data_IF_758448418609
#
_entry.id   IF_758448418609
#
_cell.length_a   1.000
_cell.length_b   1.000
_cell.length_c   1.000
_cell.angle_alpha   90.00
_cell.angle_beta   90.00
_cell.angle_gamma   90.00
#
_symmetry.space_group_name_H-M   'P 1'
#
loop_
_entity.id
_entity.type
_entity.pdbx_description
1 polymer ?
#
# COMPACT_ATOMS: atom_id res chain seq x y z
N UNK A 1 21.10 -3.65 -32.47
CA UNK A 1 21.42 -3.01 -31.69
C UNK A 1 20.68 -2.59 -30.56
N UNK A 2 20.83 -3.24 -28.80
CA UNK A 2 19.96 -2.74 -28.51
C UNK A 2 19.87 -1.05 -28.33
N UNK A 3 17.98 -0.85 -28.31
CA UNK A 3 17.89 0.44 -28.25
C UNK A 3 17.94 1.26 -27.64
N UNK A 4 18.75 2.23 -27.25
CA UNK A 4 19.34 2.85 -26.08
C UNK A 4 18.19 4.09 -25.66
N UNK A 5 17.77 3.73 -24.10
CA UNK A 5 17.05 4.08 -23.50
C UNK A 5 17.12 5.79 -22.91
N UNK A 6 15.88 6.19 -23.31
CA UNK A 6 15.56 8.05 -23.28
C UNK A 6 15.06 8.43 -21.82
N UNK A 7 15.56 9.39 -21.18
CA UNK A 7 15.18 9.86 -19.95
C UNK A 7 14.18 10.86 -20.12
N UNK A 8 13.19 11.21 -19.62
CA UNK A 8 12.40 12.23 -19.45
C UNK A 8 11.96 12.35 -17.98
N UNK A 9 11.82 14.09 -17.51
CA UNK A 9 10.77 14.29 -16.53
C UNK A 9 9.63 14.25 -16.56
N UNK A 10 8.75 13.93 -15.40
CA UNK A 10 7.67 13.97 -15.86
C UNK A 10 6.53 14.06 -14.33
N UNK A 11 5.99 15.64 -14.73
CA UNK A 11 5.46 16.29 -13.17
C UNK A 11 4.13 15.96 -13.61
N UNK A 12 3.43 15.87 -12.33
CA UNK A 12 1.91 15.36 -11.61
C UNK A 12 1.90 17.25 -11.17
N UNK A 13 1.03 17.89 -11.87
CA UNK A 13 0.67 19.41 -11.31
C UNK A 13 -0.04 19.42 -10.09
N UNK A 14 0.26 20.70 -9.29
CA UNK A 14 -1.12 20.52 -8.68
C UNK A 14 -2.61 20.39 -8.46
N UNK A 15 -3.13 20.34 -9.44
CA UNK A 15 -4.15 20.68 -10.11
C UNK A 15 -4.44 19.13 -9.93
N UNK A 16 -3.85 17.92 -10.23
CA UNK A 16 -3.87 16.55 -9.95
C UNK A 16 -3.23 16.10 -8.43
N UNK A 17 -1.57 15.98 -8.27
CA UNK A 17 -1.54 15.80 -7.50
C UNK A 17 -1.90 15.30 -6.32
N UNK A 18 -2.83 16.24 -5.89
CA UNK A 18 -3.60 16.23 -4.28
C UNK A 18 -4.41 15.16 -4.83
N UNK A 19 -4.27 14.32 -5.82
CA UNK A 19 -5.88 13.76 -5.66
C UNK A 19 -5.38 12.28 -6.32
N UNK A 20 -4.92 11.34 -4.78
CA UNK A 20 -4.82 9.85 -5.19
C UNK A 20 -4.97 8.84 -5.94
N UNK A 21 -5.89 9.24 -6.33
CA UNK A 21 -6.74 8.33 -7.59
C UNK A 21 -6.33 8.41 -8.76
N UNK A 22 -6.53 9.81 -8.71
CA UNK A 22 -5.88 10.11 -10.17
C UNK A 22 -4.46 10.11 -10.35
N UNK A 23 -3.61 10.07 -9.37
CA UNK A 23 -2.15 9.75 -9.39
C UNK A 23 -1.77 8.29 -9.51
N UNK A 24 -2.91 7.21 -8.64
CA UNK A 24 -2.33 5.98 -8.88
C UNK A 24 -2.87 5.61 -10.21
N UNK A 25 -4.08 6.12 -10.89
CA UNK A 25 -4.03 5.65 -12.30
C UNK A 25 -3.02 5.80 -13.63
N UNK A 26 -2.52 7.45 -13.35
CA UNK A 26 -1.74 7.98 -13.63
C UNK A 26 -0.49 7.01 -14.30
N UNK A 27 -0.29 6.45 -12.68
CA UNK A 27 1.41 5.69 -12.84
C UNK A 27 1.15 4.55 -13.20
N UNK A 28 -0.66 3.80 -12.86
CA UNK A 28 -0.72 2.60 -13.66
C UNK A 28 -0.62 2.53 -15.52
N UNK A 29 -1.32 3.93 -15.66
CA UNK A 29 -0.76 3.96 -17.30
C UNK A 29 0.28 3.89 -17.72
N UNK A 30 1.65 4.81 -17.14
CA UNK A 30 2.89 4.88 -17.15
C UNK A 30 3.35 3.55 -17.13
N UNK A 31 2.80 2.56 -16.20
CA UNK A 31 3.92 1.36 -16.28
C UNK A 31 3.12 0.22 -17.20
N UNK A 32 1.71 0.78 -17.63
CA UNK A 32 1.35 0.06 -19.12
C UNK A 32 1.94 0.14 -20.41
N UNK A 33 1.99 1.36 -20.25
CA UNK A 33 2.67 1.27 -21.45
C UNK A 33 4.37 1.29 -21.73
N UNK A 34 4.70 0.75 -20.68
CA UNK A 34 6.10 0.03 -20.30
C UNK A 34 7.32 1.41 -20.60
N UNK A 35 6.61 2.19 -19.30
CA UNK A 35 8.11 3.31 -18.90
C UNK A 35 8.33 2.74 -17.50
N UNK A 36 9.96 2.75 -17.66
CA UNK A 36 10.45 2.46 -16.15
C UNK A 36 10.20 3.71 -15.33
N UNK A 37 9.66 3.36 -14.33
CA UNK A 37 9.87 5.02 -13.58
C UNK A 37 11.10 4.71 -12.63
N UNK A 38 12.09 5.57 -12.53
CA UNK A 38 13.25 5.47 -11.94
C UNK A 38 13.45 6.25 -10.27
N UNK A 39 12.96 7.39 -10.55
CA UNK A 39 12.78 7.98 -8.97
C UNK A 39 11.44 8.61 -8.98
N UNK A 40 11.00 8.80 -7.83
CA UNK A 40 9.69 9.64 -7.26
C UNK A 40 9.95 10.34 -6.36
N UNK A 41 9.44 11.65 -6.37
CA UNK A 41 9.50 12.56 -5.71
C UNK A 41 8.25 13.62 -5.11
N UNK A 42 7.65 13.53 -3.82
CA UNK A 42 6.74 14.95 -3.91
C UNK A 42 7.66 15.73 -3.39
N UNK A 43 7.32 17.19 -4.39
CA UNK A 43 7.71 18.70 -3.86
C UNK A 43 6.80 19.47 -3.98
N UNK A 44 6.85 20.68 -2.96
CA UNK A 44 6.30 21.62 -2.75
C UNK A 44 6.76 23.15 -3.50
N UNK A 45 6.65 23.67 -4.30
CA UNK A 45 7.78 24.69 -4.70
C UNK A 45 7.07 26.23 -4.04
N UNK A 46 8.27 26.62 -3.37
CA UNK A 46 8.15 28.38 -3.40
C UNK A 46 8.33 28.94 -4.76
N UNK A 47 7.52 30.36 -4.66
CA UNK A 47 7.72 30.75 -6.60
C UNK A 47 9.11 30.96 -7.06
N UNK A 48 10.11 30.86 -5.93
CA UNK A 48 11.30 31.16 -6.59
C UNK A 48 11.78 30.07 -7.48
N UNK A 49 11.63 28.54 -6.81
CA UNK A 49 11.80 27.39 -7.50
C UNK A 49 10.88 27.13 -8.78
N UNK A 50 10.12 27.74 -8.85
CA UNK A 50 9.03 27.47 -10.02
C UNK A 50 9.43 28.73 -11.20
N UNK A 51 9.99 29.72 -11.09
CA UNK A 51 10.07 30.89 -11.42
C UNK A 51 11.66 30.17 -12.57
N UNK A 52 12.26 29.73 -11.43
CA UNK A 52 13.92 29.50 -11.69
C UNK A 52 13.64 28.19 -12.37
N UNK A 53 12.71 27.12 -12.81
CA UNK A 53 12.15 26.21 -13.38
C UNK A 53 11.55 26.93 -15.18
N UNK A 54 10.78 28.10 -14.68
CA UNK A 54 10.07 27.77 -15.59
C UNK A 54 11.18 29.21 -16.38
N UNK A 55 12.03 29.46 -16.56
CA UNK A 55 12.45 30.77 -15.98
C UNK A 55 13.05 31.31 -18.00
N UNK A 56 12.60 30.28 -18.98
CA UNK A 56 12.73 29.91 -20.06
C UNK A 56 11.39 30.55 -20.85
N UNK A 57 10.20 30.56 -19.76
CA UNK A 57 8.85 31.36 -20.66
C UNK A 57 8.88 32.91 -20.17
N UNK A 58 9.58 33.33 -19.03
CA UNK A 58 9.21 34.67 -18.62
C UNK A 58 8.80 35.81 -19.82
N UNK A 59 9.35 35.44 -20.79
CA UNK A 59 8.41 36.32 -21.36
C UNK A 59 7.05 36.22 -22.19
N UNK A 60 6.81 34.94 -21.68
CA UNK A 60 5.03 34.06 -22.28
C UNK A 60 4.02 34.89 -21.60
N UNK A 61 3.34 35.42 -22.09
CA UNK A 61 1.71 36.19 -21.32
C UNK A 61 0.71 34.93 -20.36
N UNK A 62 1.41 33.60 -20.35
CA UNK A 62 1.08 32.77 -19.32
C UNK A 62 1.86 32.41 -17.79
N UNK A 63 3.02 32.95 -18.48
CA UNK A 63 3.71 32.63 -17.17
C UNK A 63 3.75 32.78 -15.61
N UNK A 64 3.37 34.22 -15.27
CA UNK A 64 2.69 34.48 -14.32
C UNK A 64 1.82 33.04 -13.44
N UNK A 65 0.65 33.12 -14.49
CA UNK A 65 -0.12 31.84 -14.18
C UNK A 65 -0.08 30.57 -13.94
N UNK A 66 1.46 30.26 -14.89
CA UNK A 66 1.82 28.97 -15.55
C UNK A 66 2.53 28.85 -13.32
N UNK A 67 3.48 29.92 -12.78
CA UNK A 67 3.97 29.88 -11.86
C UNK A 67 3.06 29.73 -10.58
N UNK A 68 2.21 30.61 -10.52
CA UNK A 68 0.98 30.54 -9.58
C UNK A 68 0.55 29.22 -9.43
N UNK A 69 0.18 28.67 -10.50
CA UNK A 69 -0.21 27.17 -10.55
C UNK A 69 0.65 26.08 -10.03
N UNK A 70 1.70 26.56 -10.07
CA UNK A 70 2.92 25.10 -9.81
C UNK A 70 3.21 25.70 -8.46
N UNK A 71 2.90 26.60 -7.43
CA UNK A 71 3.42 26.92 -6.48
C UNK A 71 1.63 26.72 -5.68
N UNK A 72 0.35 26.75 -6.04
CA UNK A 72 -0.75 26.59 -5.41
C UNK A 72 -0.86 25.14 -4.76
N UNK A 73 0.23 23.96 -4.79
CA UNK A 73 0.36 23.02 -3.95
C UNK A 73 1.26 21.52 -4.26
N UNK A 74 1.47 20.69 -3.73
CA UNK A 74 2.44 19.40 -3.88
C UNK A 74 2.56 19.05 -5.61
N UNK A 75 3.36 18.70 -6.04
CA UNK A 75 3.93 18.26 -7.03
C UNK A 75 4.27 17.24 -6.86
N UNK A 76 3.95 16.23 -7.64
CA UNK A 76 4.90 14.47 -8.00
C UNK A 76 5.84 14.99 -9.11
N UNK A 77 7.21 14.65 -8.93
CA UNK A 77 8.17 14.41 -9.93
C UNK A 77 8.46 13.24 -10.50
N UNK A 78 8.13 12.99 -11.43
CA UNK A 78 8.91 11.54 -12.01
C UNK A 78 9.80 11.73 -12.58
N UNK A 79 10.91 10.78 -12.65
CA UNK A 79 12.15 10.29 -13.80
C UNK A 79 11.49 8.85 -14.39
N UNK A 80 11.52 9.21 -15.56
CA UNK A 80 10.92 8.16 -16.07
C UNK A 80 12.01 7.82 -17.62
N UNK A 81 12.17 6.59 -18.02
CA UNK A 81 12.95 5.79 -18.74
C UNK A 81 11.85 4.74 -20.16
N UNK A 82 12.45 5.17 -21.21
CA UNK A 82 11.96 4.30 -22.30
C UNK A 82 12.94 4.13 -23.35
N UNK A 83 12.81 3.30 -24.12
CA UNK A 83 13.69 3.64 -25.41
C UNK A 83 13.37 5.21 -26.34
N UNK A 84 11.83 5.57 -26.38
CA UNK A 84 11.35 6.65 -27.40
C UNK A 84 10.46 7.41 -25.89
N UNK A 85 11.29 7.33 -24.92
CA UNK A 85 10.77 8.10 -23.34
C UNK A 85 10.09 9.73 -23.56
N UNK A 86 10.98 10.55 -24.36
CA UNK A 86 10.37 11.84 -24.44
C UNK A 86 9.13 11.72 -25.18
N UNK A 87 9.32 11.34 -26.56
CA UNK A 87 8.16 11.14 -27.38
C UNK A 87 6.84 10.74 -26.89
N UNK A 88 6.95 9.32 -26.36
CA UNK A 88 6.08 8.76 -26.06
C UNK A 88 5.54 9.03 -24.91
N UNK A 89 6.10 9.59 -24.11
CA UNK A 89 5.29 10.60 -22.39
C UNK A 89 4.66 11.93 -23.36
N UNK A 90 5.04 12.75 -23.87
CA UNK A 90 4.50 13.60 -24.46
C UNK A 90 3.06 13.27 -25.41
N UNK A 91 3.18 11.71 -25.97
CA UNK A 91 2.24 11.10 -26.89
C UNK A 91 0.83 10.69 -25.62
N UNK A 92 1.56 10.01 -24.24
CA UNK A 92 0.59 9.74 -23.06
C UNK A 92 0.12 10.90 -22.73
N UNK A 93 0.37 12.02 -22.68
CA UNK A 93 0.18 13.23 -22.21
C UNK A 93 -0.74 14.14 -22.82
N UNK A 94 -0.37 13.70 -24.03
CA UNK A 94 -1.84 14.59 -25.23
C UNK A 94 -1.26 15.97 -25.47
N UNK A 95 -1.94 16.85 -26.31
CA UNK A 95 -1.60 18.38 -26.54
C UNK A 95 -1.28 19.48 -25.79
N UNK A 96 -0.57 20.36 -25.70
CA UNK A 96 -0.81 21.11 -24.82
C UNK A 96 -1.97 21.74 -24.29
N UNK A 97 -2.61 22.13 -25.72
CA UNK A 97 -3.93 22.54 -24.84
C UNK A 97 -4.79 22.37 -24.92
N UNK A 98 -5.27 22.20 -23.90
CA UNK A 98 -6.67 21.21 -23.05
C UNK A 98 -7.46 21.17 -24.15
N UNK A 99 -8.51 22.23 -24.60
CA UNK A 99 -9.57 21.77 -25.63
C UNK A 99 -9.24 21.03 -26.51
N UNK A 100 -7.89 21.05 -27.13
CA UNK A 100 -7.59 20.29 -28.22
C UNK A 100 -7.48 19.16 -27.75
N UNK A 101 -6.57 18.69 -27.26
CA UNK A 101 -6.59 17.54 -26.59
C UNK A 101 -8.44 16.65 -26.30
N UNK A 102 -9.28 17.59 -25.86
CA UNK A 102 -10.33 16.55 -25.41
C UNK A 102 -10.83 16.43 -26.48
N UNK A 103 -10.71 17.46 -27.88
CA UNK A 103 -11.46 17.16 -29.20
C UNK A 103 -10.68 15.61 -29.67
N UNK A 104 -9.56 15.92 -29.71
CA UNK A 104 -8.82 15.04 -31.11
C UNK A 104 -8.02 14.11 -30.42
N UNK A 105 -8.05 14.04 -29.14
CA UNK A 105 -7.42 13.01 -28.11
C UNK A 105 -7.89 12.68 -26.79
N UNK A 106 -9.14 12.35 -26.74
CA UNK A 106 -9.77 12.53 -25.55
C UNK A 106 -9.21 11.14 -24.77
N UNK A 107 -8.35 10.72 -24.37
CA UNK A 107 -8.04 9.28 -23.85
C UNK A 107 -6.70 9.42 -23.20
N UNK A 108 -6.04 10.55 -23.51
CA UNK A 108 -4.48 11.13 -22.74
C UNK A 108 -5.06 11.68 -22.01
N UNK A 109 -3.92 12.12 -21.36
CA UNK A 109 -4.00 12.66 -19.42
C UNK A 109 -4.33 13.97 -19.33
N UNK A 110 -3.99 14.79 -20.42
CA UNK A 110 -4.94 15.98 -20.88
C UNK A 110 -5.99 16.15 -21.09
N UNK A 111 -6.32 15.21 -22.15
CA UNK A 111 -7.56 15.29 -22.13
C UNK A 111 -8.60 14.62 -21.59
N UNK A 112 -8.41 13.39 -20.51
CA UNK A 112 -9.41 13.36 -19.74
C UNK A 112 -9.15 14.36 -18.38
N UNK A 113 -7.98 14.80 -18.02
CA UNK A 113 -7.99 15.36 -16.91
C UNK A 113 -7.75 17.27 -16.26
N UNK A 114 -7.68 17.53 -18.15
CA UNK A 114 -6.78 19.17 -18.57
C UNK A 114 -8.20 19.74 -17.65
N UNK A 115 -7.95 20.90 -17.45
CA UNK A 115 -9.09 21.90 -16.70
C UNK A 115 -8.70 22.99 -17.79
N UNK A 116 -7.32 23.82 -17.90
CA UNK A 116 -7.27 24.69 -19.16
C UNK A 116 -5.29 24.67 -19.25
N UNK A 117 -5.11 25.32 -20.47
CA UNK A 117 -4.16 25.13 -20.86
C UNK A 117 -2.79 25.34 -20.17
N UNK A 118 -2.88 26.20 -18.59
CA UNK A 118 -1.80 26.18 -17.41
C UNK A 118 -1.97 25.09 -16.14
N UNK A 119 -3.57 24.83 -16.56
CA UNK A 119 -3.93 23.61 -15.18
C UNK A 119 -4.43 22.76 -16.41
N UNK A 120 -3.29 22.12 -17.16
CA UNK A 120 -3.02 20.93 -17.93
C UNK A 120 -2.38 19.60 -17.43
N UNK A 121 -2.92 19.64 -15.89
CA UNK A 121 -2.22 18.37 -15.11
C UNK A 121 -0.91 17.48 -15.35
N UNK A 122 0.06 17.94 -16.38
CA UNK A 122 1.19 17.28 -16.71
C UNK A 122 2.19 18.03 -17.32
N UNK A 123 2.84 18.05 -16.94
CA UNK A 123 4.48 18.15 -17.70
C UNK A 123 5.87 17.67 -18.59
N UNK A 124 6.27 17.20 -19.24
CA UNK A 124 7.24 16.52 -19.75
C UNK A 124 8.26 17.36 -20.26
N UNK A 125 9.75 16.90 -20.32
CA UNK A 125 10.79 17.07 -21.10
C UNK A 125 10.35 17.34 -22.62
N UNK A 126 11.36 18.17 -23.47
CA UNK A 126 10.83 18.47 -24.83
C UNK A 126 12.05 17.89 -25.44
N UNK A 127 13.18 17.58 -25.03
CA UNK A 127 14.42 17.48 -25.68
C UNK A 127 15.86 16.79 -24.70
N UNK A 128 16.32 16.25 -25.22
CA UNK A 128 17.77 15.13 -24.51
C UNK A 128 18.23 15.85 -23.57
N UNK A 129 18.43 17.18 -24.33
CA UNK A 129 19.07 18.45 -23.30
C UNK A 129 18.30 18.79 -22.23
N UNK A 130 17.06 19.08 -22.32
CA UNK A 130 15.58 19.65 -21.07
C UNK A 130 16.02 18.33 -19.89
N UNK A 131 15.80 17.12 -20.53
CA UNK A 131 15.34 16.23 -19.81
C UNK A 131 16.59 15.85 -18.91
N UNK A 132 17.80 16.18 -19.27
CA UNK A 132 19.35 15.86 -18.72
C UNK A 132 18.98 17.33 -17.53
N UNK A 133 18.86 18.34 -17.91
CA UNK A 133 18.50 19.84 -16.85
C UNK A 133 17.44 19.45 -16.07
N UNK A 134 16.66 19.00 -16.60
CA UNK A 134 15.27 18.82 -15.79
C UNK A 134 15.78 17.46 -14.52
N UNK A 135 16.26 16.66 -15.09
CA UNK A 135 16.95 15.67 -14.11
C UNK A 135 17.52 16.14 -13.39
N UNK A 136 18.67 16.77 -12.98
CA UNK A 136 19.62 17.32 -12.50
C UNK A 136 18.61 17.93 -11.45
N UNK A 137 18.17 18.90 -11.86
CA UNK A 137 17.22 20.05 -11.28
C UNK A 137 16.33 19.11 -9.90
N UNK A 138 15.55 18.00 -10.26
CA UNK A 138 14.84 17.37 -9.25
C UNK A 138 15.63 16.29 -8.59
N UNK A 139 16.40 15.77 -8.93
CA UNK A 139 17.33 14.77 -8.56
C UNK A 139 18.90 14.35 -8.48
N UNK A 140 19.47 15.68 -8.06
CA UNK A 140 20.61 15.48 -7.92
C UNK A 140 21.59 14.97 -7.76
N UNK A 141 21.37 13.77 -6.94
CA UNK A 141 21.74 12.59 -6.84
C UNK A 141 21.47 11.22 -7.76
N UNK A 142 21.30 11.27 -8.65
CA UNK A 142 19.94 10.41 -9.14
C UNK A 142 21.37 10.14 -10.54
N UNK A 143 22.34 8.71 -10.22
CA UNK A 143 23.40 8.51 -11.43
C UNK A 143 22.83 7.70 -12.86
N UNK A 144 22.41 8.40 -13.64
CA UNK A 144 21.77 7.96 -14.25
C UNK A 144 22.63 6.86 -15.34
N UNK A 145 23.65 7.06 -15.69
CA UNK A 145 24.94 6.11 -16.04
C UNK A 145 24.96 4.63 -15.20
N UNK A 146 25.13 4.97 -14.17
CA UNK A 146 24.96 3.40 -13.19
C UNK A 146 23.81 2.88 -13.61
N UNK A 147 22.40 3.13 -13.44
CA UNK A 147 21.13 3.02 -13.80
C UNK A 147 21.00 2.20 -14.98
N UNK A 148 21.64 2.15 -16.31
CA UNK A 148 21.63 2.36 -17.70
C UNK A 148 22.81 0.97 -17.59
N UNK A 149 24.06 1.12 -16.66
CA UNK A 149 25.39 -0.01 -16.30
C UNK A 149 24.03 -1.18 -16.00
N UNK A 150 23.26 -1.16 -14.79
CA UNK A 150 22.68 -2.23 -14.04
C UNK A 150 21.73 -2.98 -15.27
N UNK A 151 20.79 -1.98 -15.86
CA UNK A 151 20.01 -2.64 -17.17
C UNK A 151 21.19 -3.64 -18.45
N UNK A 152 22.28 -2.52 -18.46
CA UNK A 152 23.01 -3.38 -19.88
C UNK A 152 23.66 -4.87 -19.41
N UNK A 153 24.20 -4.91 -17.73
CA UNK A 153 24.51 -6.47 -17.17
C UNK A 153 23.40 -7.55 -17.36
N UNK A 154 22.21 -7.18 -17.57
CA UNK A 154 20.82 -7.56 -17.66
C UNK A 154 20.27 -8.20 -16.47
N UNK A 155 20.47 -6.91 -15.62
CA UNK A 155 19.22 -6.96 -14.55
C UNK A 155 18.18 -6.64 -14.89
N UNK A 156 17.03 -7.12 -14.36
CA UNK A 156 15.76 -6.60 -14.35
C UNK A 156 15.34 -5.95 -13.84
N UNK A 157 15.12 -4.69 -13.82
CA UNK A 157 14.46 -3.83 -12.95
C UNK A 157 12.64 -3.85 -12.48
N UNK A 158 12.73 -4.27 -11.27
CA UNK A 158 11.50 -4.42 -10.86
C UNK A 158 10.13 -3.39 -10.28
N UNK A 159 9.49 -3.14 -10.41
CA UNK A 159 8.47 -1.93 -10.03
C UNK A 159 8.13 -2.12 -8.41
N UNK A 160 9.10 -1.77 -7.56
CA UNK A 160 8.75 -1.35 -6.21
C UNK A 160 7.20 -0.41 -6.01
N UNK A 161 5.90 -1.33 -5.35
CA UNK A 161 5.04 -0.31 -5.34
C UNK A 161 4.85 0.72 -3.82
N UNK A 162 5.75 0.13 -3.00
CA UNK A 162 6.26 0.77 -1.71
C UNK A 162 7.14 2.35 -2.12
N UNK A 163 8.16 1.78 -2.71
CA UNK A 163 8.52 3.74 -2.89
C UNK A 163 8.06 4.04 -4.50
N UNK A 164 7.41 3.38 -4.84
CA UNK A 164 6.28 3.68 -6.30
C UNK A 164 7.32 4.00 -7.31
N UNK A 165 8.46 3.23 -7.22
CA UNK A 165 9.54 3.30 -8.60
C UNK A 165 10.24 2.15 -9.01
N UNK A 166 11.10 1.53 -10.18
CA UNK A 166 12.07 0.62 -10.11
C UNK A 166 13.08 0.26 -9.50
N UNK A 167 13.80 -0.56 -8.96
CA UNK A 167 14.74 -0.78 -8.23
C UNK A 167 15.17 -1.42 -8.42
N UNK A 168 16.43 -2.19 -8.81
CA UNK A 168 17.33 -3.27 -9.12
C UNK A 168 17.23 -4.17 -7.75
N UNK A 169 17.52 -5.13 -7.73
CA UNK A 169 17.26 -5.95 -6.14
C UNK A 169 19.10 -6.15 -5.62
N UNK A 170 19.50 -6.38 -4.76
CA UNK A 170 20.44 -6.47 -4.25
C UNK A 170 20.63 -7.90 -4.46
N UNK A 171 21.83 -8.54 -5.29
CA UNK A 171 21.58 -9.94 -5.01
C UNK A 171 22.67 -10.70 -4.09
N UNK A 172 21.64 -10.42 -2.60
CA UNK A 172 22.28 -10.65 -1.18
C UNK A 172 20.63 -11.39 -0.74
N UNK A 173 19.78 -11.74 -1.35
CA UNK A 173 19.54 -13.01 -0.49
C UNK A 173 18.43 -13.76 -1.30
N UNK A 174 18.82 -15.06 -1.45
CA UNK A 174 18.54 -16.30 -2.33
C UNK A 174 17.42 -16.89 -1.45
N UNK A 175 15.89 -16.61 -1.53
CA UNK A 175 14.83 -16.29 -1.19
C UNK A 175 13.41 -16.28 -1.53
N UNK A 176 13.30 -15.63 -2.89
CA UNK A 176 11.94 -15.11 -3.38
C UNK A 176 11.87 -15.04 -4.77
N UNK A 177 11.43 -16.50 -5.09
CA UNK A 177 10.59 -16.56 -6.32
C UNK A 177 8.83 -16.42 -6.13
N UNK A 178 8.48 -14.99 -6.07
CA UNK A 178 7.37 -14.79 -6.08
C UNK A 178 6.81 -15.05 -7.32
N UNK A 179 5.44 -15.53 -7.17
CA UNK A 179 4.60 -16.06 -8.54
C UNK A 179 4.08 -14.63 -9.37
N UNK A 180 3.45 -14.42 -10.85
CA UNK A 180 2.86 -13.73 -10.93
C UNK A 180 1.58 -12.85 -9.77
N UNK A 181 1.13 -14.50 -9.33
CA UNK A 181 -0.19 -14.20 -8.64
C UNK A 181 0.20 -13.64 -7.12
N UNK A 182 1.00 -13.52 -6.57
CA UNK A 182 1.77 -12.49 -5.31
C UNK A 182 1.98 -11.20 -5.69
N UNK A 183 2.73 -10.89 -6.86
CA UNK A 183 2.66 -9.63 -7.60
C UNK A 183 1.48 -8.75 -7.60
N UNK A 184 0.42 -9.62 -8.10
CA UNK A 184 -0.76 -9.15 -8.66
C UNK A 184 -1.63 -8.57 -7.02
N UNK A 185 -1.85 -9.63 -6.24
CA UNK A 185 -1.76 -9.59 -4.95
C UNK A 185 -1.51 -8.01 -4.26
N UNK A 186 0.05 -7.90 -3.91
CA UNK A 186 0.35 -6.65 -3.70
C UNK A 186 -0.03 -5.46 -4.14
N UNK A 187 -0.20 -5.35 -5.71
CA UNK A 187 -0.72 -4.34 -6.52
C UNK A 187 -2.42 -4.09 -6.12
N UNK A 188 -3.43 -5.45 -5.45
CA UNK A 188 -4.44 -4.78 -5.35
C UNK A 188 -5.14 -5.64 -3.94
N UNK A 189 -4.12 -5.17 -2.50
CA UNK A 189 -4.68 -6.16 -1.32
C UNK A 189 -5.92 -5.44 -0.80
N UNK A 190 -6.23 -4.66 -1.41
CA UNK A 190 -7.73 -4.12 -0.51
C UNK A 190 -8.50 -4.69 -1.50
N UNK A 191 -8.65 -5.79 -2.67
CA UNK A 191 -9.94 -6.28 -3.30
C UNK A 191 -9.94 -7.75 -2.87
N UNK A 192 -11.15 -8.32 -2.45
CA UNK A 192 -11.38 -9.69 -1.89
C UNK A 192 -11.00 -10.68 -3.30
N UNK A 193 -11.07 -10.64 -4.38
CA UNK A 193 -10.90 -11.15 -5.64
C UNK A 193 -8.99 -11.02 -5.50
N UNK A 194 -8.44 -10.47 -5.54
CA UNK A 194 -7.10 -10.41 -5.52
C UNK A 194 -6.34 -11.53 -4.87
N UNK A 195 -7.34 -11.84 -3.52
CA UNK A 195 -6.71 -12.58 -2.30
C UNK A 195 -7.13 -14.30 -3.13
N UNK A 196 -8.60 -14.53 -3.11
CA UNK A 196 -8.45 -15.62 -4.11
C UNK A 196 -8.01 -16.01 -5.22
N UNK A 197 -7.52 -15.35 -5.76
CA UNK A 197 -6.70 -15.76 -6.88
C UNK A 197 -5.36 -15.99 -6.38
N UNK A 198 -5.06 -15.71 -5.86
CA UNK A 198 -3.58 -15.93 -4.76
C UNK A 198 -3.79 -16.91 -4.16
N UNK A 199 -4.72 -17.41 -3.74
CA UNK A 199 -4.80 -18.63 -2.46
C UNK A 199 -5.04 -19.62 -3.96
N UNK A 200 -5.52 -19.79 -5.27
CA UNK A 200 -6.03 -20.56 -5.82
C UNK A 200 -5.03 -20.70 -6.66
N UNK A 201 -4.08 -19.51 -6.35
CA UNK A 201 -2.82 -20.21 -7.40
C UNK A 201 -1.31 -20.44 -7.14
N UNK A 202 -1.26 -20.41 -5.36
CA UNK A 202 0.02 -20.68 -5.04
C UNK A 202 -0.43 -21.75 -4.03
N UNK A 203 0.19 -22.79 -4.38
CA UNK A 203 0.17 -24.05 -3.54
C UNK A 203 1.22 -24.07 -1.82
N UNK A 204 1.59 -23.12 -1.36
CA UNK A 204 2.62 -22.72 -0.52
C UNK A 204 1.77 -21.81 0.92
N UNK A 205 1.48 -22.44 1.81
CA UNK A 205 1.36 -22.32 3.01
C UNK A 205 1.92 -20.22 3.49
N UNK A 206 1.39 -19.26 3.21
CA UNK A 206 2.43 -18.13 3.59
C UNK A 206 2.09 -17.40 4.95
N UNK A 207 2.96 -17.41 5.69
CA UNK A 207 2.95 -16.42 6.62
C UNK A 207 3.65 -15.04 6.95
N UNK A 208 2.77 -14.22 6.81
CA UNK A 208 2.57 -12.72 6.74
C UNK A 208 3.35 -12.36 8.31
N UNK A 209 4.43 -11.31 7.70
CA UNK A 209 5.36 -10.75 9.19
C UNK A 209 5.73 -11.88 10.06
N UNK A 210 5.51 -12.49 10.87
CA UNK A 210 5.77 -13.10 12.28
C UNK A 210 5.39 -14.02 12.13
N UNK A 211 5.84 -15.52 12.54
CA UNK A 211 5.38 -16.64 12.89
C UNK A 211 4.45 -16.41 14.06
N UNK A 212 4.10 -18.05 14.71
CA UNK A 212 3.87 -18.02 16.19
C UNK A 212 5.11 -18.01 16.66
N UNK A 213 6.08 -18.56 16.48
CA UNK A 213 6.91 -18.71 17.04
C UNK A 213 7.65 -17.72 17.46
N UNK A 214 7.75 -16.62 16.73
CA UNK A 214 8.23 -15.00 17.26
C UNK A 214 7.28 -14.27 17.92
N UNK A 215 5.94 -14.77 18.36
CA UNK A 215 4.81 -14.04 18.97
C UNK A 215 4.55 -14.60 20.23
N UNK A 216 4.97 -16.01 20.51
CA UNK A 216 4.29 -17.11 21.55
C UNK A 216 4.57 -16.19 22.51
N UNK A 217 5.47 -16.01 23.45
CA UNK A 217 5.14 -14.97 24.75
C UNK A 217 4.09 -14.28 24.74
N UNK A 218 4.14 -13.65 24.01
CA UNK A 218 3.06 -12.34 24.19
C UNK A 218 1.35 -13.03 23.82
N UNK A 219 1.46 -14.09 23.02
CA UNK A 219 0.35 -14.64 22.73
C UNK A 219 0.40 -15.61 24.26
N UNK A 220 0.93 -16.41 24.47
CA UNK A 220 0.58 -17.02 25.26
C UNK A 220 0.28 -16.88 26.82
N UNK A 221 1.00 -15.57 27.20
CA UNK A 221 0.87 -14.68 28.38
C UNK A 221 -0.89 -14.20 28.56
N UNK A 222 -1.18 -13.77 27.19
CA UNK A 222 -2.44 -12.69 27.13
C UNK A 222 -3.68 -14.20 27.23
N UNK A 223 -3.56 -15.39 26.69
CA UNK A 223 -4.54 -16.01 26.84
C UNK A 223 -4.34 -16.58 28.39
N UNK A 224 -3.21 -17.00 29.12
CA UNK A 224 -2.87 -17.68 30.23
C UNK A 224 -3.87 -16.29 31.62
N UNK A 225 -3.46 -15.00 31.32
CA UNK A 225 -3.18 -14.04 32.05
C UNK A 225 -5.05 -13.33 32.12
N UNK A 226 -5.86 -13.44 30.76
CA UNK A 226 -7.21 -13.55 30.56
C UNK A 226 -8.09 -14.89 30.70
N UNK A 227 -7.30 -15.59 30.85
CA UNK A 227 -7.97 -17.26 31.01
C UNK A 227 -9.06 -17.13 30.01
N UNK A 228 -8.39 -16.87 28.62
CA UNK A 228 -9.48 -16.85 27.30
C UNK A 228 -9.72 -18.31 27.12
N UNK A 229 -11.08 -18.57 26.99
CA UNK A 229 -11.75 -20.12 26.42
C UNK A 229 -12.19 -19.53 24.78
N UNK A 230 -11.83 -19.25 23.92
CA UNK A 230 -12.28 -18.86 22.69
C UNK A 230 -11.47 -17.66 22.59
N UNK A 231 -10.98 -17.70 21.03
CA UNK A 231 -10.14 -16.57 19.85
C UNK A 231 -10.59 -16.36 18.40
N UNK A 232 -10.82 -15.66 17.96
CA UNK A 232 -11.31 -14.91 16.67
C UNK A 232 -9.21 -15.20 15.89
N UNK A 233 -9.14 -15.48 14.80
CA UNK A 233 -8.02 -15.60 13.71
C UNK A 233 -8.54 -14.93 13.14
N UNK A 234 -8.72 -13.72 12.68
CA UNK A 234 -9.42 -12.78 11.36
C UNK A 234 -8.82 -12.26 9.87
N UNK A 235 -9.04 -13.16 8.99
CA UNK A 235 -8.26 -13.10 8.00
C UNK A 235 -6.87 -13.92 7.42
N UNK A 236 -7.18 -15.01 8.79
CA UNK A 236 -6.34 -15.68 8.62
C UNK A 236 -5.49 -16.58 7.68
N UNK A 237 -5.78 -16.19 6.18
CA UNK A 237 -5.40 -16.92 4.79
C UNK A 237 -5.42 -18.61 5.05
N UNK A 238 -3.37 -18.75 4.55
CA UNK A 238 -3.17 -19.42 5.24
C UNK A 238 -2.12 -20.08 5.82
N UNK A 239 -2.18 -18.72 6.66
CA UNK A 239 -1.23 -18.87 7.98
C UNK A 239 -1.32 -19.76 8.97
N UNK A 240 -0.56 -20.54 9.87
CA UNK A 240 -0.31 -21.71 10.46
C UNK A 240 -0.60 -20.93 12.05
N UNK A 241 -0.67 -19.86 12.32
CA UNK A 241 -1.35 -19.00 13.67
C UNK A 241 -2.45 -19.50 14.38
N UNK A 242 -3.72 -19.49 13.49
CA UNK A 242 -4.98 -20.07 14.37
C UNK A 242 -4.42 -21.27 14.76
N UNK A 243 -4.49 -21.58 13.69
CA UNK A 243 -4.16 -24.16 14.30
C UNK A 243 -2.82 -23.87 15.19
N UNK A 244 -2.09 -22.97 15.32
CA UNK A 244 -0.89 -23.42 16.49
C UNK A 244 -1.24 -23.07 17.27
N UNK A 245 -2.46 -21.84 17.81
CA UNK A 245 -2.75 -21.93 18.83
C UNK A 245 -3.83 -23.16 19.43
N UNK A 246 -4.61 -23.31 18.49
CA UNK A 246 -5.56 -24.33 19.05
C UNK A 246 -4.60 -25.85 19.57
N UNK A 247 -3.64 -26.06 18.76
CA UNK A 247 -2.81 -27.21 18.92
C UNK A 247 -1.79 -26.95 20.60
N UNK A 248 -1.79 -26.13 20.51
CA UNK A 248 -1.54 -25.30 21.98
C UNK A 248 -1.32 -25.19 22.75
N UNK A 249 -3.03 -24.66 23.06
CA UNK A 249 -4.00 -24.69 23.85
C UNK A 249 -4.69 -24.92 23.93
N UNK A 250 -4.97 -26.58 24.32
CA UNK A 250 -6.42 -27.47 24.49
C UNK A 250 -7.63 -27.10 24.85
N UNK A 251 -7.15 -25.61 25.38
CA UNK A 251 -8.51 -25.53 26.20
C UNK A 251 -9.18 -23.82 25.70
N UNK A 252 -8.51 -23.71 24.64
CA UNK A 252 -8.83 -22.70 23.90
C UNK A 252 -9.18 -23.04 22.61
N UNK A 253 -10.60 -22.49 22.13
CA UNK A 253 -11.34 -22.74 21.20
C UNK A 253 -10.83 -21.99 20.06
N UNK A 254 -10.04 -21.91 18.88
CA UNK A 254 -10.02 -20.94 17.86
C UNK A 254 -10.63 -21.62 16.89
N UNK A 255 -10.86 -20.19 16.18
CA UNK A 255 -11.89 -20.02 15.04
C UNK A 255 -11.48 -18.90 13.72
N UNK A 256 -11.01 -19.90 12.86
CA UNK A 256 -10.01 -18.76 11.82
C UNK A 256 -11.24 -18.58 10.72
N UNK A 257 -11.02 -17.30 10.08
CA UNK A 257 -12.11 -16.31 9.49
C UNK A 257 -11.47 -16.11 8.46
N UNK A 258 -12.37 -16.74 7.30
CA UNK A 258 -11.83 -15.18 6.01
C UNK A 258 -12.75 -15.43 4.76
N UNK A 259 -12.66 -14.50 4.05
CA UNK A 259 -13.41 -14.18 2.64
C UNK A 259 -13.42 -15.09 2.05
N UNK A 260 -11.83 -15.75 1.30
CA UNK A 260 -11.45 -16.74 0.43
C UNK A 260 -11.92 -18.25 0.99
N UNK A 261 -13.02 -19.14 0.48
CA UNK A 261 -12.95 -20.62 0.34
C UNK A 261 -12.06 -21.12 0.39
N UNK A 262 -11.19 -20.40 -0.57
CA UNK A 262 -9.57 -21.75 -1.11
C UNK A 262 -8.66 -21.34 -0.08
N UNK A 263 -8.16 -20.62 0.64
CA UNK A 263 -7.52 -20.71 1.76
C UNK A 263 -7.97 -21.47 3.03
N UNK A 264 -9.00 -21.55 3.21
CA UNK A 264 -9.67 -22.01 4.38
C UNK A 264 -9.82 -23.52 4.14
N UNK A 265 -10.25 -24.15 2.61
CA UNK A 265 -9.94 -25.40 2.00
C UNK A 265 -8.38 -25.84 2.05
N UNK A 266 -7.46 -25.42 1.67
CA UNK A 266 -6.05 -25.53 2.04
C UNK A 266 -5.82 -25.61 3.86
N UNK A 267 -5.98 -24.60 4.65
CA UNK A 267 -5.73 -24.96 6.11
C UNK A 267 -6.49 -25.89 6.65
N UNK A 268 -8.18 -26.05 6.10
CA UNK A 268 -8.96 -27.50 6.67
C UNK A 268 -7.72 -28.65 6.22
N UNK A 269 -7.44 -28.57 5.62
CA UNK A 269 -6.84 -29.85 4.89
C UNK A 269 -5.33 -30.22 5.91
N UNK A 270 -5.06 -29.16 6.38
CA UNK A 270 -3.68 -29.34 6.91
C UNK A 270 -3.87 -29.89 7.93
N UNK A 271 -4.92 -28.49 8.86
CA UNK A 271 -5.08 -28.77 10.39
C UNK A 271 -6.59 -29.19 10.23
N UNK A 272 -7.24 -29.96 10.15
CA UNK A 272 -8.50 -30.67 10.49
C UNK A 272 -8.97 -30.71 11.93
N UNK A 273 -8.42 -30.44 12.73
CA UNK A 273 -9.33 -30.42 14.08
C UNK A 273 -9.29 -28.64 14.49
N UNK A 274 -9.22 -27.97 13.37
CA UNK A 274 -9.75 -26.52 13.82
C UNK A 274 -11.07 -25.96 13.52
N UNK A 275 -11.62 -24.97 13.46
CA UNK A 275 -12.81 -24.16 13.29
C UNK A 275 -12.64 -23.83 12.09
N UNK A 276 -13.26 -23.79 10.89
CA UNK A 276 -12.91 -22.98 10.01
C UNK A 276 -14.31 -22.11 9.48
N UNK A 277 -14.32 -20.88 9.65
CA UNK A 277 -15.09 -19.71 9.29
C UNK A 277 -15.43 -18.98 7.82
N UNK A 278 -16.35 -19.33 6.64
CA UNK A 278 -16.17 -18.02 5.24
C UNK A 278 -16.50 -17.08 6.09
N UNK A 279 -16.46 -16.01 6.04
CA UNK A 279 -16.90 -15.13 6.64
C UNK A 279 -16.19 -13.29 5.75
N UNK A 280 -17.09 -12.66 5.55
CA UNK A 280 -16.54 -11.18 4.92
C UNK A 280 -16.51 -10.79 6.80
N UNK A 281 -15.33 -10.08 6.97
CA UNK A 281 -14.88 -9.56 8.90
C UNK A 281 -15.53 -7.69 8.29
N UNK A 282 -15.84 -7.82 7.41
CA UNK A 282 -16.01 -6.03 7.20
C UNK A 282 -17.63 -6.51 7.39
N UNK A 283 -18.04 -6.71 6.98
CA UNK A 283 -19.68 -7.09 7.65
C UNK A 283 -19.90 -7.92 8.90
N UNK A 284 -21.24 -8.60 9.35
CA UNK A 284 -21.85 -9.05 10.46
C UNK A 284 -21.24 -10.25 10.47
N UNK A 285 -20.34 -10.40 12.05
CA UNK A 285 -19.43 -11.27 12.42
C UNK A 285 -20.16 -12.45 12.79
N UNK A 286 -20.71 -14.07 12.27
CA UNK A 286 -21.73 -15.04 12.75
C UNK A 286 -21.08 -15.02 14.09
N UNK A 287 -20.97 -14.41 15.44
CA UNK A 287 -20.63 -15.09 16.36
C UNK A 287 -21.68 -13.87 17.42
N UNK A 288 -21.90 -14.51 18.53
CA UNK A 288 -23.37 -13.10 19.27
C UNK A 288 -22.15 -12.05 20.11
N UNK A 289 -22.78 -11.35 20.39
CA UNK A 289 -22.33 -10.30 21.48
C UNK A 289 -21.82 -10.59 22.47
N UNK A 290 -20.19 -9.65 22.71
CA UNK A 290 -19.47 -10.58 24.29
C UNK A 290 -19.63 -11.96 24.34
N UNK A 291 -19.36 -12.35 23.34
CA UNK A 291 -19.25 -14.04 23.14
C UNK A 291 -17.43 -14.48 23.38
N UNK A 292 -16.78 -13.71 22.54
CA UNK A 292 -14.92 -14.01 22.18
C UNK A 292 -14.58 -13.08 23.68
N UNK A 293 -13.27 -14.37 23.92
CA UNK A 293 -12.43 -13.79 24.60
C UNK A 293 -10.86 -12.88 23.98
N UNK A 294 -10.86 -13.02 22.89
CA UNK A 294 -9.77 -12.91 22.01
C UNK A 294 -10.38 -12.49 20.49
N UNK A 295 -9.57 -11.46 19.99
CA UNK A 295 -9.30 -11.60 18.48
C UNK A 295 -8.00 -11.30 18.07
N UNK A 296 -7.82 -12.24 17.46
CA UNK A 296 -6.41 -11.58 16.49
C UNK A 296 -6.22 -11.21 14.84
N UNK A 297 -5.89 -10.56 14.67
CA UNK A 297 -5.53 -9.43 13.61
C UNK A 297 -4.25 -9.72 13.01
N UNK A 298 -3.29 -10.28 12.25
CA UNK A 298 -2.18 -10.49 11.43
C UNK A 298 -2.34 -9.64 10.24
N UNK A 299 -2.20 -8.69 9.44
CA UNK A 299 -1.98 -8.03 8.47
C UNK A 299 -3.78 -8.06 7.78
N UNK A 300 -4.86 -8.49 8.36
CA UNK A 300 -5.88 -7.86 7.64
C UNK A 300 -6.33 -7.13 7.41
N UNK A 301 -6.39 -6.02 8.61
CA UNK A 301 -6.51 -4.55 8.75
C UNK A 301 -5.83 -3.94 7.99
N UNK A 302 -4.25 -4.09 7.51
CA UNK A 302 -3.64 -3.87 6.55
C UNK A 302 -4.04 -3.31 5.29
N UNK A 303 -4.41 -4.71 4.84
CA UNK A 303 -5.06 -5.07 3.47
C UNK A 303 -6.06 -4.41 3.37
N UNK A 304 -7.28 -4.21 4.60
CA UNK A 304 -8.43 -3.20 4.18
C UNK A 304 -8.36 -1.84 4.18
N UNK A 305 -7.05 -1.53 5.03
CA UNK A 305 -6.66 0.13 4.86
C UNK A 305 -6.60 0.18 3.64
N UNK A 306 -5.77 -0.49 2.26
CA UNK A 306 -5.56 -0.29 1.43
C UNK A 306 -6.53 -0.25 0.44
N UNK A 307 -7.57 -0.20 0.66
CA UNK A 307 -8.96 -0.16 -0.40
C UNK A 307 -8.98 1.47 -0.81
N UNK A 308 -9.99 1.93 -1.76
CA UNK A 308 -10.39 3.36 -1.49
C UNK A 308 -11.67 3.35 -0.72
N UNK A 309 -12.32 3.03 -0.22
CA UNK A 309 -13.07 2.74 1.26
C UNK A 309 -12.65 1.95 2.68
N UNK A 310 -11.59 2.05 2.47
CA UNK A 310 -10.89 1.13 3.54
C UNK A 310 -10.98 1.78 5.11
N UNK A 311 -10.98 3.05 5.20
CA UNK A 311 -10.87 3.26 6.88
C UNK A 311 -12.43 3.18 6.56
N UNK A 312 -13.61 3.48 5.96
CA UNK A 312 -15.19 2.96 6.31
C UNK A 312 -15.35 1.52 6.61
N UNK A 313 -14.69 0.34 5.60
CA UNK A 313 -14.04 -0.88 5.82
C UNK A 313 -14.11 -1.56 7.44
N UNK A 314 -12.82 -0.95 7.63
CA UNK A 314 -12.23 -0.97 8.83
C UNK A 314 -12.81 -0.36 10.18
N UNK A 315 -13.54 0.91 10.29
CA UNK A 315 -14.25 1.29 10.81
C UNK A 315 -15.83 -0.26 11.32
N UNK A 316 -16.13 -0.34 10.27
CA UNK A 316 -16.95 -1.93 10.31
C UNK A 316 -16.68 -3.00 11.07
N UNK A 317 -14.99 -3.40 10.81
CA UNK A 317 -14.67 -4.45 10.96
C UNK A 317 -14.50 -4.14 12.78
N UNK A 318 -13.86 -3.21 13.09
CA UNK A 318 -13.72 -2.62 13.97
C UNK A 318 -15.23 -2.36 15.16
N UNK A 319 -16.09 -2.42 14.57
CA UNK A 319 -17.72 -1.94 15.61
C UNK A 319 -17.85 -4.07 15.42
N UNK A 320 -17.85 -4.62 14.84
CA UNK A 320 -17.75 -6.13 15.28
C UNK A 320 -17.10 -6.68 15.83
N UNK A 321 -15.66 -6.54 15.57
CA UNK A 321 -14.99 -6.79 16.83
C UNK A 321 -15.16 -6.41 17.86
N UNK A 322 -15.59 -5.30 18.36
CA UNK A 322 -16.07 -4.82 19.87
C UNK A 322 -17.42 -5.31 19.88
N UNK A 323 -18.17 -5.49 19.07
CA UNK A 323 -19.48 -6.17 19.66
C UNK A 323 -18.80 -7.47 19.84
N UNK A 324 -18.66 -8.32 19.09
CA UNK A 324 -18.48 -9.87 19.90
C UNK A 324 -17.43 -10.08 21.12
N UNK A 325 -16.42 -9.13 21.10
CA UNK A 325 -15.51 -8.84 22.15
C UNK A 325 -16.29 -8.94 23.53
N UNK A 326 -16.05 -9.96 24.82
CA UNK A 326 -16.46 -9.86 26.16
C UNK A 326 -16.03 -8.82 26.66
N UNK A 327 -16.67 -8.27 27.54
CA UNK A 327 -15.99 -7.07 28.50
C UNK A 327 -14.84 -7.71 28.80
N UNK A 328 -13.85 -6.91 29.06
CA UNK A 328 -12.06 -7.14 29.41
C UNK A 328 -11.49 -8.02 28.20
N UNK A 329 -12.36 -8.12 26.71
CA UNK A 329 -11.54 -8.94 26.31
C UNK A 329 -10.54 -8.26 25.29
N UNK A 330 -10.09 -8.73 24.27
CA UNK A 330 -8.91 -8.37 23.79
C UNK A 330 -8.83 -8.27 22.35
N UNK A 331 -8.13 -7.35 21.47
CA UNK A 331 -7.94 -7.61 20.12
C UNK A 331 -6.53 -6.93 20.47
N UNK A 332 -5.97 -8.18 19.43
CA UNK A 332 -4.59 -7.69 19.27
C UNK A 332 -4.35 -8.03 18.30
N UNK A 333 -3.24 -7.00 17.51
CA UNK A 333 -3.35 -6.67 15.93
C UNK A 333 -2.06 -6.47 15.56
N UNK A 334 -1.66 -7.19 14.81
CA UNK A 334 0.04 -7.53 14.19
C UNK A 334 0.25 -6.86 12.82
N UNK A 335 0.98 -5.94 12.57
CA UNK A 335 1.32 -4.84 11.36
C UNK A 335 2.36 -4.13 11.43
N UNK A 336 2.77 -3.86 10.11
CA UNK A 336 3.99 -3.14 9.77
C UNK A 336 3.86 -1.86 10.44
N UNK A 337 2.21 -1.37 10.17
CA UNK A 337 1.88 0.28 10.80
C UNK A 337 2.77 1.13 11.90
N UNK A 338 3.14 2.01 12.15
CA UNK A 338 3.95 2.34 13.50
C UNK A 338 2.66 3.12 14.26
N UNK A 339 3.19 3.63 15.21
CA UNK A 339 2.25 4.06 16.41
C UNK A 339 1.45 5.21 15.70
N UNK A 340 2.36 6.07 15.36
CA UNK A 340 2.13 7.28 14.96
C UNK A 340 0.92 7.23 14.10
N UNK A 341 0.88 6.29 13.21
CA UNK A 341 -0.50 6.10 12.14
C UNK A 341 -1.16 5.65 13.16
N UNK A 342 -1.25 4.23 13.80
CA UNK A 342 -1.87 3.39 14.17
C UNK A 342 -2.88 3.40 15.02
N UNK A 343 -2.14 4.49 16.09
CA UNK A 343 -2.91 4.43 17.03
C UNK A 343 -4.18 5.45 16.69
N UNK A 344 -4.33 5.96 15.74
CA UNK A 344 -4.86 7.33 15.54
C UNK A 344 -6.54 6.45 14.71
N UNK A 345 -5.96 5.36 14.13
CA UNK A 345 -6.81 4.80 13.37
C UNK A 345 -7.59 3.97 14.47
N UNK A 346 -7.04 3.56 15.37
CA UNK A 346 -7.73 2.65 16.56
C UNK A 346 -8.92 3.38 17.46
N UNK A 347 -7.95 4.70 18.00
CA UNK A 347 -8.96 5.65 18.68
C UNK A 347 -9.84 6.38 17.92
N UNK A 348 -10.42 6.31 17.09
CA UNK A 348 -11.23 6.76 15.86
C UNK A 348 -12.73 6.00 15.75
N UNK A 349 -12.15 4.51 16.08
CA UNK A 349 -12.94 3.28 16.16
C UNK A 349 -13.99 2.94 17.37
N UNK A 350 -13.26 3.36 18.95
CA UNK A 350 -14.28 3.57 19.77
C UNK A 350 -13.40 4.30 20.94
N UNK A 351 -14.15 4.52 22.23
CA UNK A 351 -13.95 5.63 22.81
C UNK A 351 -13.37 4.91 23.79
N UNK A 352 -13.96 4.08 24.48
CA UNK A 352 -13.36 3.06 25.67
C UNK A 352 -12.67 1.84 25.36
N UNK A 353 -11.32 2.42 25.23
CA UNK A 353 -10.72 1.29 24.54
C UNK A 353 -9.24 1.70 25.30
N UNK A 354 -8.28 0.87 26.08
CA UNK A 354 -7.11 0.91 26.39
C UNK A 354 -6.18 0.41 25.36
N UNK A 355 -5.40 1.16 24.45
CA UNK A 355 -4.32 0.52 23.45
C UNK A 355 -3.12 0.73 24.16
N UNK A 356 -2.08 -0.49 24.43
CA UNK A 356 -0.62 -0.31 24.23
C UNK A 356 -0.38 -0.97 23.00
N UNK A 357 1.20 -0.96 23.04
CA UNK A 357 1.97 -1.76 21.52
C UNK A 357 3.29 -2.25 22.35
N UNK A 358 3.69 -3.22 21.37
CA UNK A 358 5.33 -3.28 21.55
C UNK A 358 5.65 -3.49 20.20
N UNK A 359 7.08 -3.34 20.17
CA UNK A 359 8.12 -3.48 18.49
C UNK A 359 8.29 -4.84 18.81
N UNK A 360 7.68 -5.46 18.10
CA UNK A 360 8.13 -6.92 17.25
C UNK A 360 9.62 -7.23 16.58
N UNK A 361 10.89 -7.05 17.21
CA UNK A 361 11.92 -7.68 15.77
C UNK A 361 11.63 -8.84 14.81
N UNK A 362 12.53 -8.16 13.77
CA UNK A 362 12.25 -9.67 13.16
C UNK A 362 13.97 -9.87 13.00
N UNK A 363 14.52 -10.97 13.14
CA UNK A 363 15.92 -11.58 12.94
C UNK A 363 16.49 -10.67 11.45
N UNK A 364 15.45 -10.32 10.35
CA UNK A 364 15.81 -9.44 9.48
C UNK A 364 15.76 -8.26 9.97
N UNK A 365 16.97 -7.11 10.57
CA UNK A 365 17.20 -5.78 11.01
C UNK A 365 16.47 -4.86 10.20
N UNK A 366 15.52 -4.93 8.76
CA UNK A 366 15.17 -4.35 7.82
C UNK A 366 13.53 -3.64 7.92
N UNK A 367 12.75 -4.88 8.63
CA UNK A 367 11.13 -4.27 8.78
C UNK A 367 11.16 -4.36 10.30
N UNK A 368 10.07 -2.96 10.77
CA UNK A 368 9.73 -3.05 11.92
C UNK A 368 8.65 -3.60 11.65
N UNK A 369 8.11 -4.59 12.90
CA UNK A 369 6.69 -5.24 12.85
C UNK A 369 6.16 -4.65 14.78
N UNK A 370 4.76 -4.57 14.57
CA UNK A 370 4.33 -3.71 15.57
C UNK A 370 3.21 -4.75 16.20
N UNK A 371 3.13 -5.31 17.59
CA UNK A 371 1.86 -5.65 18.49
C UNK A 371 1.10 -5.11 18.93
N UNK A 372 0.21 -4.45 18.75
CA UNK A 372 -0.94 -3.87 19.11
C UNK A 372 -2.25 -4.76 20.40
N UNK A 373 -2.76 -3.72 21.58
CA UNK A 373 -2.99 -4.72 22.44
C UNK A 373 -4.00 -3.53 22.91
N UNK A 374 -5.37 -3.90 22.45
CA UNK A 374 -7.07 -3.43 22.37
C UNK A 374 -8.02 -3.43 23.56
N UNK A 375 -7.89 -3.32 24.45
CA UNK A 375 -8.83 -3.83 25.86
C UNK A 375 -9.91 -3.57 25.70
N UNK A 376 -10.84 -4.07 25.95
CA UNK A 376 -12.22 -3.30 25.52
C UNK A 376 -12.61 -2.82 27.04
N UNK A 377 -13.04 -1.84 27.17
CA UNK A 377 -13.61 -1.46 28.62
C UNK A 377 -14.90 -2.45 29.35
N UNK A 378 -14.89 -2.97 30.26
CA UNK A 378 -16.09 -2.86 31.20
C UNK A 378 -17.04 -1.61 31.40
N UNK A 379 -18.40 -1.77 30.97
CA UNK A 379 -19.30 -0.26 30.59
C UNK A 379 -19.47 -0.02 32.14
N UNK A 380 -19.17 -1.00 33.18
CA UNK A 380 -19.40 -0.53 34.77
C UNK A 380 -18.32 0.04 35.51
N UNK A 381 -16.95 0.02 34.86
CA UNK A 381 -15.78 1.11 35.59
C UNK A 381 -15.67 2.42 35.07
N UNK A 382 -17.30 2.90 34.53
CA UNK A 382 -17.08 4.75 34.58
C UNK A 382 -17.88 5.11 35.55
N UNK A 383 -17.64 4.74 36.65
CA UNK A 383 -18.38 5.88 37.98
C UNK A 383 -17.33 5.20 39.03
N UNK A 384 -15.92 5.86 39.82
CA UNK A 384 -15.50 6.02 40.54
C UNK A 384 -14.13 7.19 40.87
#
# INVERSE_FOLDING_TARGET
>A
MKSKLQLTVGLLKPDIAGNPTIVSLIEQEILKKKFYILKRKVVRWQKRDSEMFYKQHKENFFYRRLVDCMTSGPIIALLLAKENGITDWRKLMGPTKVYKSQFTDPNTIRGRFGLTDTRNTVHGSDSVQSAAEETSFFFPDFNANKWLEQLDLGEEPIFDPTSSHHIFGDQHNNDYQSSDAAKNLMMNLGMKEAWSNFYNSSDESREWFVSYKDIKDHLDNIIHHNSCQNALDIGCGTSSLGPTLAEKHSDLSVYCLDASIECLVKLSTQFPQCTYVVCDICNQLPFATCSIDMVIDKGTSEAILRHCDGKKQFGMLMKEVFRVLKPNGIFVQITTEPPEVRLDDLRCSETQINVSFTEIGTESNSLKVYMYFVKKHNSEETDT
#
